data_IF_072486684525
#
_entry.id   IF_072486684525
#
_cell.length_a   1.000
_cell.length_b   1.000
_cell.length_c   1.000
_cell.angle_alpha   90.00
_cell.angle_beta   90.00
_cell.angle_gamma   90.00
#
_symmetry.space_group_name_H-M   'P 1'
#
loop_
_entity.id
_entity.type
_entity.pdbx_description
1 polymer ?
#
# COMPACT_ATOMS: atom_id res chain seq x y z
N UNK A 1 -25.30 -10.01 -25.63
CA UNK A 1 -25.53 -8.72 -24.67
C UNK A 1 -26.39 -9.20 -23.28
N UNK A 2 -25.70 -9.83 -22.06
CA UNK A 2 -26.21 -9.66 -20.80
C UNK A 2 -25.17 -9.45 -19.96
N UNK A 3 -24.75 -8.70 -19.48
CA UNK A 3 -23.99 -8.09 -17.99
C UNK A 3 -23.63 -8.92 -17.33
N UNK A 4 -22.70 -10.04 -17.29
CA UNK A 4 -22.27 -10.89 -16.23
C UNK A 4 -22.29 -9.84 -14.93
N UNK A 5 -23.10 -10.18 -14.35
CA UNK A 5 -23.19 -9.63 -12.53
C UNK A 5 -22.09 -10.13 -12.32
N UNK A 6 -21.23 -9.16 -11.85
CA UNK A 6 -19.66 -9.67 -11.26
C UNK A 6 -20.09 -10.21 -10.02
N UNK A 7 -19.89 -11.62 -9.65
CA UNK A 7 -20.36 -12.04 -8.01
C UNK A 7 -18.32 -11.60 -7.69
N UNK A 8 -18.65 -10.60 -7.00
CA UNK A 8 -17.23 -10.41 -6.38
C UNK A 8 -16.63 -11.92 -5.47
N UNK A 9 -15.39 -11.82 -5.70
CA UNK A 9 -14.93 -13.58 -4.66
C UNK A 9 -15.54 -12.61 -3.00
N UNK A 10 -15.48 -13.68 -2.27
CA UNK A 10 -15.81 -13.95 -1.39
C UNK A 10 -14.71 -13.37 -0.36
N UNK A 11 -13.09 -13.39 -1.05
CA UNK A 11 -12.02 -12.93 -0.56
C UNK A 11 -12.22 -11.06 -0.52
N UNK A 12 -12.19 -11.18 -2.19
CA UNK A 12 -12.70 -9.55 -2.63
C UNK A 12 -13.98 -8.69 -1.32
N UNK A 13 -14.81 -9.26 -1.26
CA UNK A 13 -15.70 -8.26 -0.29
C UNK A 13 -15.57 -8.91 1.20
N UNK A 14 -14.42 -9.46 1.17
CA UNK A 14 -14.11 -9.19 2.98
C UNK A 14 -13.28 -8.37 3.13
N UNK A 15 -12.06 -7.86 2.23
CA UNK A 15 -11.12 -7.09 1.80
C UNK A 15 -11.85 -5.61 1.95
N UNK A 16 -12.88 -5.31 0.68
CA UNK A 16 -13.55 -4.21 0.99
C UNK A 16 -13.87 -3.86 1.85
N UNK A 17 -15.32 -4.85 2.71
CA UNK A 17 -15.89 -4.54 3.67
C UNK A 17 -14.84 -4.40 4.92
N UNK A 18 -13.50 -4.72 4.91
CA UNK A 18 -12.07 -4.16 5.94
C UNK A 18 -11.92 -3.14 5.95
N UNK A 19 -12.05 -2.45 4.71
CA UNK A 19 -10.81 -0.96 4.29
C UNK A 19 -12.13 0.08 4.81
N UNK A 20 -13.79 -0.65 4.84
CA UNK A 20 -14.96 0.04 5.43
C UNK A 20 -14.69 0.28 6.73
N UNK A 21 -14.40 -0.61 7.40
CA UNK A 21 -14.74 -0.49 8.88
C UNK A 21 -13.45 -0.13 8.98
N UNK A 22 -11.61 -0.44 8.69
CA UNK A 22 -11.19 0.40 9.25
C UNK A 22 -11.06 2.48 8.93
N UNK A 23 -11.75 2.64 8.19
CA UNK A 23 -11.87 4.20 7.73
C UNK A 23 -12.83 4.70 8.54
N UNK A 24 -14.13 3.25 8.93
CA UNK A 24 -15.24 4.09 10.51
C UNK A 24 -14.75 3.44 11.59
N UNK A 25 -13.05 3.09 11.93
CA UNK A 25 -12.42 3.31 12.93
C UNK A 25 -12.92 1.56 13.60
N UNK A 26 -13.83 0.91 12.68
CA UNK A 26 -14.21 -0.05 13.60
C UNK A 26 -13.41 -1.40 13.42
N UNK A 27 -12.29 -1.29 14.46
CA UNK A 27 -11.08 -2.13 14.19
C UNK A 27 -11.39 -3.66 14.30
N UNK A 28 -11.97 -4.14 15.03
CA UNK A 28 -12.57 -5.49 15.90
C UNK A 28 -13.25 -6.19 14.49
N UNK A 29 -14.51 -5.12 14.20
CA UNK A 29 -15.22 -5.54 12.75
C UNK A 29 -14.14 -5.64 11.24
N UNK A 30 -13.09 -4.94 11.00
CA UNK A 30 -12.09 -5.26 10.03
C UNK A 30 -11.36 -6.22 10.30
N UNK A 31 -11.32 -6.55 11.56
CA UNK A 31 -10.23 -8.05 11.78
C UNK A 31 -11.12 -9.06 11.79
N UNK A 32 -12.11 -9.35 12.01
CA UNK A 32 -12.99 -10.44 11.21
C UNK A 32 -13.12 -10.83 9.73
N UNK A 33 -13.35 -9.51 8.77
CA UNK A 33 -13.34 -9.92 7.53
C UNK A 33 -12.17 -9.99 7.18
N UNK A 34 -10.75 -9.18 8.21
CA UNK A 34 -9.84 -9.68 7.08
C UNK A 34 -9.19 -11.37 7.68
N UNK A 35 -9.37 -11.67 8.81
CA UNK A 35 -9.53 -13.00 9.23
C UNK A 35 -10.35 -14.00 8.24
N UNK A 36 -10.93 -13.77 7.87
CA UNK A 36 -12.35 -14.65 6.99
C UNK A 36 -11.35 -14.54 5.55
N UNK A 37 -11.37 -13.33 5.08
CA UNK A 37 -10.29 -13.39 3.91
C UNK A 37 -8.66 -14.57 4.07
N UNK A 38 -8.45 -14.20 4.99
CA UNK A 38 -6.90 -15.39 5.57
C UNK A 38 -7.29 -16.91 5.52
N UNK A 39 -8.62 -17.32 5.63
CA UNK A 39 -9.00 -18.49 5.58
C UNK A 39 -9.20 -19.15 4.37
N UNK A 40 -9.47 -17.90 3.15
CA UNK A 40 -9.41 -17.88 1.62
C UNK A 40 -7.92 -18.09 1.23
N UNK A 41 -7.13 -16.95 1.44
CA UNK A 41 -5.64 -16.82 1.26
C UNK A 41 -5.03 -16.51 2.21
N UNK A 42 -4.18 -17.16 3.14
CA UNK A 42 -3.14 -16.81 4.35
C UNK A 42 -2.02 -15.97 3.90
N UNK A 43 -1.62 -15.88 2.14
CA UNK A 43 -0.28 -15.37 1.73
C UNK A 43 -0.82 -13.92 1.18
N UNK A 44 -2.21 -13.44 1.14
CA UNK A 44 -2.47 -12.10 0.74
C UNK A 44 -1.66 -10.98 1.18
N UNK A 45 -1.12 -10.31 0.50
CA UNK A 45 -0.45 -8.95 0.94
C UNK A 45 -1.76 -7.81 1.52
N UNK A 46 -3.04 -7.76 0.73
CA UNK A 46 -4.24 -7.18 0.87
C UNK A 46 -4.01 -6.65 2.40
N UNK A 47 -4.18 -8.66 3.11
CA UNK A 47 -4.45 -8.34 4.41
C UNK A 47 -3.37 -8.12 4.99
N UNK A 48 -2.51 -8.45 5.05
CA UNK A 48 -1.35 -8.15 5.97
C UNK A 48 -0.43 -6.21 5.95
N UNK A 49 -1.59 -5.92 4.72
CA UNK A 49 -1.44 -4.25 4.73
C UNK A 49 -2.50 -3.77 5.59
N UNK A 50 -3.85 -4.05 5.42
CA UNK A 50 -4.79 -3.84 6.30
C UNK A 50 -4.52 -4.08 7.54
N UNK A 51 -3.77 -4.95 8.02
CA UNK A 51 -3.80 -5.59 9.52
C UNK A 51 -2.23 -4.53 10.05
N UNK A 52 -1.46 -3.99 9.19
CA UNK A 52 -0.03 -2.79 9.47
C UNK A 52 -1.02 -1.65 9.70
N UNK A 53 -2.21 -1.27 8.87
CA UNK A 53 -2.60 -0.24 9.00
C UNK A 53 -3.82 -0.12 10.41
N UNK A 54 -4.55 -1.19 10.49
CA UNK A 54 -4.91 -1.28 11.92
C UNK A 54 -4.09 -0.78 13.03
N UNK A 55 -2.64 -1.72 13.02
CA UNK A 55 -1.54 -1.36 14.11
C UNK A 55 -0.96 -0.10 14.28
N UNK A 56 -0.87 1.08 13.23
CA UNK A 56 -0.41 2.21 12.96
C UNK A 56 -1.98 3.64 14.07
N UNK A 57 -2.92 2.96 13.09
CA UNK A 57 -4.01 3.60 14.10
C UNK A 57 -4.19 3.64 16.00
N UNK A 58 -3.71 1.88 16.08
CA UNK A 58 -3.23 1.77 17.43
C UNK A 58 -2.42 2.54 18.09
N UNK A 59 -0.89 3.22 17.59
CA UNK A 59 0.24 3.52 18.24
C UNK A 59 1.07 2.19 18.15
N UNK A 60 0.88 1.24 17.14
CA UNK A 60 1.99 0.29 17.17
C UNK A 60 2.45 -0.15 16.39
N UNK A 61 3.63 0.78 16.34
CA UNK A 61 4.70 0.85 14.91
C UNK A 61 5.38 -0.24 15.01
N UNK A 62 5.92 -1.04 15.80
CA UNK A 62 6.58 -2.19 15.44
C UNK A 62 5.79 -2.82 14.36
N UNK A 63 4.41 -3.22 15.47
CA UNK A 63 3.37 -4.02 14.62
C UNK A 63 3.27 -3.63 13.64
N UNK A 64 2.84 -2.62 13.05
CA UNK A 64 3.04 -2.32 11.32
C UNK A 64 3.78 -2.54 10.66
N UNK A 65 5.11 -1.89 11.18
CA UNK A 65 6.51 -2.49 10.38
C UNK A 65 6.30 -4.08 10.00
N UNK A 66 6.16 -4.86 11.04
CA UNK A 66 5.89 -6.26 10.97
C UNK A 66 4.84 -6.89 10.33
N UNK A 67 4.02 -6.54 10.27
CA UNK A 67 2.37 -6.52 9.08
C UNK A 67 2.90 -6.39 7.60
N UNK A 68 3.88 -5.17 7.47
CA UNK A 68 3.84 -4.44 5.91
C UNK A 68 5.07 -5.04 5.63
N UNK A 69 5.99 -5.88 6.17
CA UNK A 69 6.65 -6.53 5.97
C UNK A 69 6.19 -7.78 5.58
N UNK A 70 5.72 -8.48 5.92
CA UNK A 70 4.70 -9.75 6.07
C UNK A 70 4.15 -9.92 4.43
N UNK A 71 3.36 -8.55 4.36
CA UNK A 71 2.64 -8.15 3.13
C UNK A 71 3.72 -7.89 1.71
N UNK A 72 4.69 -7.58 1.89
CA UNK A 72 5.91 -7.22 1.14
C UNK A 72 6.48 -8.45 0.61
N UNK A 73 6.95 -9.39 1.62
CA UNK A 73 7.46 -10.72 1.24
C UNK A 73 6.48 -11.39 0.59
N UNK A 74 4.90 -12.00 0.87
CA UNK A 74 4.03 -12.36 0.00
C UNK A 74 3.96 -11.61 -1.43
N UNK A 75 3.95 -10.41 -1.41
CA UNK A 75 3.71 -9.77 -2.48
C UNK A 75 4.87 -8.33 -3.08
N UNK A 76 5.86 -8.73 -3.09
CA UNK A 76 6.98 -7.34 -3.88
C UNK A 76 6.31 -6.23 -4.49
N UNK A 77 4.82 -6.63 -5.41
CA UNK A 77 4.42 -5.77 -6.66
C UNK A 77 3.78 -5.23 -6.19
N UNK A 78 2.71 -5.61 -5.07
CA UNK A 78 1.83 -4.64 -4.03
C UNK A 78 2.29 -3.30 -3.42
N UNK A 79 2.01 -2.37 -4.15
CA UNK A 79 3.10 -1.35 -4.16
C UNK A 79 1.69 -0.18 -2.60
N UNK A 80 0.45 -0.71 -2.30
CA UNK A 80 0.20 -0.11 -0.91
C UNK A 80 1.28 -0.27 0.42
N UNK A 81 1.55 -1.55 0.27
CA UNK A 81 2.45 -2.15 1.35
C UNK A 81 3.88 -1.48 1.15
N UNK A 82 4.48 -1.13 0.06
CA UNK A 82 5.54 -0.78 -0.20
C UNK A 82 5.68 0.29 0.50
N UNK A 83 4.70 1.40 0.04
CA UNK A 83 4.56 2.99 0.34
C UNK A 83 4.44 2.93 2.42
N UNK A 84 3.47 1.92 2.76
CA UNK A 84 3.37 2.04 3.87
C UNK A 84 4.18 1.94 4.80
N UNK A 85 5.25 0.59 4.48
CA UNK A 85 6.44 0.69 4.79
C UNK A 85 7.29 1.96 4.62
N UNK A 86 8.00 2.06 3.72
CA UNK A 86 8.80 3.33 3.23
C UNK A 86 8.58 4.42 4.58
N UNK A 87 6.81 5.17 4.53
CA UNK A 87 6.39 5.92 5.31
C UNK A 87 6.86 5.51 6.56
N UNK A 88 6.26 4.48 7.39
CA UNK A 88 6.50 4.43 8.88
C UNK A 88 7.81 3.92 9.30
N UNK A 89 8.73 3.70 8.33
CA UNK A 89 10.19 3.65 8.72
C UNK A 89 10.85 4.99 8.28
N UNK A 90 10.49 6.13 7.48
CA UNK A 90 11.01 7.28 7.44
C UNK A 90 11.36 7.75 9.01
N UNK A 91 12.46 8.51 8.92
CA UNK A 91 13.16 9.23 10.04
C UNK A 91 12.12 9.93 10.02
N UNK A 92 11.39 10.64 9.59
CA UNK A 92 10.94 11.73 9.80
C UNK A 92 8.83 11.28 9.85
N UNK A 93 9.42 10.46 10.19
CA UNK A 93 7.39 9.49 10.34
C UNK A 93 6.97 10.60 11.04
N UNK A 94 5.72 10.77 10.72
CA UNK A 94 4.30 11.50 11.51
C UNK A 94 3.37 11.01 11.27
N UNK A 95 2.34 9.89 11.70
CA UNK A 95 1.34 9.30 11.55
C UNK A 95 0.13 10.54 11.05
N UNK A 96 -0.24 10.71 9.98
CA UNK A 96 -1.19 11.16 9.10
C UNK A 96 -2.05 10.06 8.11
N UNK A 97 -3.43 10.10 8.42
CA UNK A 97 -4.53 9.49 7.73
C UNK A 97 -4.35 9.41 6.60
N UNK A 98 -4.18 10.49 5.89
CA UNK A 98 -4.39 11.10 4.68
C UNK A 98 -3.27 10.28 4.10
N UNK A 99 -2.12 9.93 4.34
CA UNK A 99 -1.13 9.13 3.73
C UNK A 99 -0.92 7.90 3.78
N UNK A 100 -2.22 7.28 4.10
CA UNK A 100 -1.94 5.48 4.28
C UNK A 100 -2.82 5.44 2.62
N UNK A 101 -2.01 4.41 2.80
CA UNK A 101 -2.33 3.79 1.03
C UNK A 101 -3.15 2.24 1.49
N UNK A 102 -4.37 2.27 1.24
CA UNK A 102 -5.42 1.08 1.64
C UNK A 102 -4.95 -0.33 0.60
N UNK A 103 -5.11 0.23 -0.38
CA UNK A 103 -4.62 -0.51 -1.90
C UNK A 103 -6.07 -0.49 -2.54
N UNK A 104 -7.03 0.36 -2.07
CA UNK A 104 -8.17 0.80 -2.79
C UNK A 104 -8.58 1.74 -4.06
N UNK A 105 -7.06 2.07 -4.17
CA UNK A 105 -7.49 3.36 -5.24
C UNK A 105 -6.89 2.56 -6.40
N UNK A 106 -6.93 2.93 -8.02
CA UNK A 106 -6.38 2.52 -8.79
C UNK A 106 -5.18 3.51 -8.67
N UNK A 107 -4.32 2.66 -9.15
CA UNK A 107 -2.81 3.75 -9.30
C UNK A 107 -2.60 4.16 -11.37
N UNK A 108 -2.70 4.89 -10.98
CA UNK A 108 -1.92 5.85 -12.37
C UNK A 108 -0.63 5.46 -12.53
N UNK A 109 -0.34 4.48 -13.52
CA UNK A 109 0.79 4.28 -13.56
C UNK A 109 2.13 5.58 -13.84
N UNK A 110 2.64 6.04 -12.86
CA UNK A 110 3.66 6.75 -13.71
C UNK A 110 4.82 6.03 -14.34
N UNK A 111 4.86 6.20 -15.27
CA UNK A 111 5.74 6.32 -16.34
C UNK A 111 6.97 7.15 -15.84
N UNK A 112 8.15 6.51 -15.15
CA UNK A 112 9.15 7.00 -14.37
C UNK A 112 10.22 6.07 -15.11
N UNK A 113 10.34 6.83 -16.56
CA UNK A 113 11.82 6.82 -16.68
C UNK A 113 13.06 7.33 -16.63
N UNK A 114 13.33 6.42 -15.65
CA UNK A 114 14.66 6.46 -14.56
C UNK A 114 15.60 5.88 -15.32
N UNK A 115 15.80 6.71 -16.75
CA UNK A 115 17.61 6.64 -17.09
C UNK A 115 18.96 6.19 -16.10
N UNK A 116 19.13 5.34 -15.66
CA UNK A 116 20.31 5.61 -14.86
C UNK A 116 21.47 5.16 -15.94
N UNK A 117 22.01 6.33 -16.04
CA UNK A 117 23.27 6.79 -16.88
C UNK A 117 24.82 6.28 -15.85
N UNK A 118 25.26 5.22 -15.51
CA UNK A 118 26.32 4.98 -15.13
C UNK A 118 27.20 5.52 -15.59
N UNK A 119 27.51 7.12 -15.17
CA UNK A 119 29.16 7.55 -15.43
C UNK A 119 29.93 6.73 -14.59
N UNK A 120 31.26 5.98 -14.88
CA UNK A 120 32.01 5.46 -13.79
C UNK A 120 33.23 6.33 -12.93
N UNK A 121 32.25 6.93 -11.80
CA UNK A 121 33.25 6.96 -10.56
C UNK A 121 31.98 7.00 -9.23
N UNK A 122 32.11 6.08 -8.67
CA UNK A 122 31.51 6.34 -7.16
C UNK A 122 31.60 7.31 -6.21
N UNK A 123 30.16 8.11 -6.32
CA UNK A 123 29.75 8.85 -5.15
C UNK A 123 28.71 9.57 -5.40
N UNK A 124 27.56 9.02 -5.40
CA UNK A 124 26.17 9.20 -5.95
C UNK A 124 25.76 10.60 -5.23
N UNK A 125 25.82 11.71 -5.98
CA UNK A 125 25.08 13.24 -5.22
C UNK A 125 23.63 13.25 -6.31
N UNK A 126 22.35 13.32 -5.40
CA UNK A 126 21.26 12.79 -6.25
C UNK A 126 20.92 14.86 -6.18
N UNK A 127 20.61 14.84 -7.61
CA UNK A 127 20.28 16.06 -8.05
C UNK A 127 18.98 15.75 -9.13
N UNK A 128 17.68 16.67 -8.18
CA UNK A 128 16.34 16.65 -9.08
C UNK A 128 16.43 17.93 -9.73
N UNK A 129 16.48 17.48 -11.14
CA UNK A 129 15.80 18.80 -11.91
C UNK A 129 14.58 18.40 -12.24
N UNK A 130 13.91 19.26 -12.37
CA UNK A 130 12.61 19.90 -12.41
C UNK A 130 12.35 20.27 -13.92
N UNK A 131 11.63 19.31 -14.73
CA UNK A 131 12.14 19.81 -16.11
C UNK A 131 10.34 20.53 -16.83
N UNK A 132 10.77 22.28 -16.47
CA UNK A 132 9.71 23.10 -16.89
C UNK A 132 9.85 22.77 -18.49
N UNK A 133 8.13 22.59 -19.10
CA UNK A 133 8.23 22.17 -20.72
C UNK A 133 8.11 23.74 -20.66
N UNK A 134 8.85 24.79 -21.56
CA UNK A 134 8.22 25.71 -22.19
C UNK A 134 7.80 25.41 -23.91
N UNK A 135 6.92 25.26 -24.21
CA UNK A 135 6.36 25.58 -25.63
C UNK A 135 7.11 26.62 -25.92
N UNK A 136 7.47 26.26 -27.53
CA UNK A 136 7.88 27.26 -28.49
C UNK A 136 7.51 27.03 -29.31
N UNK A 137 6.81 28.07 -30.63
CA UNK A 137 6.00 28.25 -31.80
C UNK A 137 5.23 27.54 -32.12
#
# INVERSE_FOLDING_TARGET
>A
MLRSINEESSFENNIKEAINAIKSNEYDLARKYLYAGMIENDHSAEVYNLLGIISEYKRDESMACTYYRAAYVFDPTYKPADKNLERVTSFFYIFNKTSIDYGDTIEEECEKSCFAEYSGMQIGNLKNIQVDRKSAC
#
